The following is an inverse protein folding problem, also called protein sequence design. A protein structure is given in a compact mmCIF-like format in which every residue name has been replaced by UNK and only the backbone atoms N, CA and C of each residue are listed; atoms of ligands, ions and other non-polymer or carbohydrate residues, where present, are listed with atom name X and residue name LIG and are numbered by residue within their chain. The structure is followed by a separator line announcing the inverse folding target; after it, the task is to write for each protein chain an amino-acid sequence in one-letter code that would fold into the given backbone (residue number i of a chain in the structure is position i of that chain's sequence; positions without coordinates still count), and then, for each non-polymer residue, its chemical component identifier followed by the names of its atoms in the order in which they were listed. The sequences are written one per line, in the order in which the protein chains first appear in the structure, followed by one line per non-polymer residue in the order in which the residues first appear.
data_IF_439444948125
#
_entry.id   IF_439444948125
#
_cell.length_a   1.000
_cell.length_b   1.000
_cell.length_c   1.000
_cell.angle_alpha   90.00
_cell.angle_beta   90.00
_cell.angle_gamma   90.00
#
_symmetry.space_group_name_H-M   'P 1'
#
loop_
_entity.id
_entity.type
_entity.pdbx_description
1 polymer ?
#
# COMPACT_ATOMS: atom_id res chain seq x y z
N UNK A 1 11.07 3.31 32.81
CA UNK A 1 11.96 1.56 32.90
C UNK A 1 12.53 1.81 31.82
N UNK A 2 13.75 0.89 31.54
CA UNK A 2 15.32 0.81 31.26
C UNK A 2 14.74 -0.34 30.91
N UNK A 3 13.83 -0.61 29.21
CA UNK A 3 13.72 -2.33 28.80
C UNK A 3 14.38 -2.34 27.67
N UNK A 4 15.33 -3.05 27.07
CA UNK A 4 15.95 -3.43 25.90
C UNK A 4 14.60 -4.88 25.12
N UNK A 5 15.15 -3.96 23.98
CA UNK A 5 13.98 -4.76 22.79
C UNK A 5 14.53 -6.01 22.39
N UNK A 6 13.58 -6.96 21.95
CA UNK A 6 13.92 -7.66 21.38
C UNK A 6 14.80 -7.99 20.08
N UNK A 7 14.38 -6.59 19.37
CA UNK A 7 15.17 -6.62 18.35
C UNK A 7 16.74 -6.06 18.36
N UNK A 8 16.84 -5.20 19.54
CA UNK A 8 18.18 -5.13 19.89
C UNK A 8 18.93 -6.61 20.71
N UNK A 9 18.15 -7.34 21.10
CA UNK A 9 19.05 -9.11 21.73
C UNK A 9 19.56 -9.25 20.63
N UNK A 10 18.64 -9.51 19.32
CA UNK A 10 18.87 -10.58 18.20
C UNK A 10 20.05 -9.60 17.63
N UNK A 11 20.44 -8.40 17.50
CA UNK A 11 21.47 -7.56 16.85
C UNK A 11 22.85 -7.29 17.51
N UNK A 12 22.69 -7.40 18.75
CA UNK A 12 23.79 -7.20 19.72
C UNK A 12 23.85 -8.35 20.64
N UNK A 13 23.61 -9.04 20.28
CA UNK A 13 23.55 -10.84 20.59
C UNK A 13 25.44 -11.15 21.30
N UNK A 14 26.17 -10.71 20.77
CA UNK A 14 27.37 -10.78 21.58
C UNK A 14 27.68 -9.97 22.21
N UNK A 15 27.25 -8.82 21.86
CA UNK A 15 27.40 -7.80 23.00
C UNK A 15 26.55 -8.42 24.42
N UNK A 16 25.91 -8.99 24.49
CA UNK A 16 24.49 -8.97 25.44
C UNK A 16 24.72 -10.09 25.81
N UNK A 17 25.03 -11.41 25.43
CA UNK A 17 25.26 -12.76 26.35
C UNK A 17 26.19 -12.58 27.66
N UNK A 18 25.64 -13.48 28.40
CA UNK A 18 25.70 -13.43 29.92
C UNK A 18 25.53 -12.03 30.59
N UNK A 19 24.73 -11.29 29.55
CA UNK A 19 24.15 -9.39 30.89
C UNK A 19 22.53 -9.85 31.21
N UNK A 20 22.01 -9.08 32.14
CA UNK A 20 21.45 -9.61 31.93
C UNK A 20 20.09 -7.78 31.34
N UNK A 21 18.94 -8.68 30.84
CA UNK A 21 18.09 -7.47 30.52
C UNK A 21 17.10 -7.47 31.22
N UNK A 22 15.79 -6.55 30.91
CA UNK A 22 14.56 -6.55 31.16
C UNK A 22 13.86 -5.81 29.63
N UNK A 23 12.51 -7.33 29.45
CA UNK A 23 12.03 -7.17 28.78
C UNK A 23 10.84 -7.28 28.51
N UNK A 24 9.94 -6.44 27.98
CA UNK A 24 8.49 -6.40 28.00
C UNK A 24 7.35 -6.69 27.06
N UNK A 25 6.76 -7.77 27.01
CA UNK A 25 6.23 -7.98 25.63
C UNK A 25 4.86 -9.06 25.76
N UNK A 26 3.99 -9.59 24.69
CA UNK A 26 2.90 -10.32 25.24
C UNK A 26 3.26 -11.96 24.71
N UNK A 27 2.87 -12.66 25.41
CA UNK A 27 2.94 -14.10 25.44
C UNK A 27 2.14 -14.60 24.01
N UNK A 28 3.06 -15.04 23.10
CA UNK A 28 2.74 -15.86 22.01
C UNK A 28 2.38 -17.41 22.52
N UNK A 29 3.23 -17.82 23.36
CA UNK A 29 2.96 -19.15 23.74
C UNK A 29 3.71 -19.64 25.30
N UNK A 30 2.84 -20.40 25.85
CA UNK A 30 3.09 -20.61 27.31
C UNK A 30 3.10 -22.32 27.97
N UNK A 31 4.22 -22.60 27.69
CA UNK A 31 4.56 -24.55 28.13
C UNK A 31 4.99 -24.50 29.18
N UNK A 32 4.34 -25.21 30.24
CA UNK A 32 4.45 -26.10 31.12
C UNK A 32 5.07 -27.18 30.93
N UNK A 33 6.19 -27.41 31.63
CA UNK A 33 7.06 -29.03 31.91
C UNK A 33 7.20 -28.80 33.11
N UNK A 34 6.51 -28.51 34.35
CA UNK A 34 6.20 -28.84 35.37
C UNK A 34 7.27 -28.13 36.23
N UNK A 35 8.77 -28.34 36.33
CA UNK A 35 9.90 -28.14 36.62
C UNK A 35 10.50 -27.19 36.10
N UNK A 36 10.52 -26.61 34.71
CA UNK A 36 10.71 -25.48 33.73
C UNK A 36 9.77 -25.08 32.82
N UNK A 37 9.74 -24.32 32.17
CA UNK A 37 8.80 -23.65 31.31
C UNK A 37 9.34 -22.97 29.93
N UNK A 38 8.93 -22.96 28.87
CA UNK A 38 8.88 -21.42 27.86
C UNK A 38 7.92 -20.50 27.83
N UNK A 39 8.52 -19.43 27.35
CA UNK A 39 7.35 -18.30 26.62
C UNK A 39 8.07 -17.95 25.46
N UNK A 40 7.62 -18.12 24.39
CA UNK A 40 7.81 -17.54 23.29
C UNK A 40 6.80 -15.85 23.52
N UNK A 41 7.88 -14.69 23.57
CA UNK A 41 7.56 -13.36 23.72
C UNK A 41 7.83 -12.57 22.77
N UNK A 42 7.03 -11.66 22.14
CA UNK A 42 7.18 -11.06 20.85
C UNK A 42 6.73 -9.44 22.08
N UNK A 43 7.81 -8.21 21.62
CA UNK A 43 7.50 -6.92 21.71
C UNK A 43 7.51 -5.74 20.91
N UNK A 44 6.65 -6.56 19.76
CA UNK A 44 6.86 -5.77 18.74
C UNK A 44 7.45 -4.78 17.72
N UNK A 45 9.08 -5.21 18.33
CA UNK A 45 10.09 -5.08 17.59
C UNK A 45 10.49 -5.46 16.90
N UNK A 46 10.63 -6.67 16.41
CA UNK A 46 10.69 -7.31 15.29
C UNK A 46 9.83 -8.50 15.11
N UNK A 47 10.17 -9.29 13.78
CA UNK A 47 9.15 -10.15 13.61
C UNK A 47 9.56 -11.07 14.49
N UNK A 48 10.43 -11.57 14.71
CA UNK A 48 11.16 -12.87 15.86
C UNK A 48 10.45 -13.05 17.18
N UNK A 49 9.90 -13.73 17.38
CA UNK A 49 9.42 -14.08 19.15
C UNK A 49 11.42 -14.18 19.71
N UNK A 50 11.27 -14.07 21.15
CA UNK A 50 11.92 -14.26 22.18
C UNK A 50 11.92 -16.16 22.83
N UNK A 51 12.58 -16.56 22.45
CA UNK A 51 12.45 -17.92 23.89
C UNK A 51 12.54 -17.27 25.01
N UNK A 52 11.67 -17.16 26.22
CA UNK A 52 11.84 -17.23 27.44
C UNK A 52 12.16 -18.91 28.40
N UNK A 53 13.12 -18.49 29.24
CA UNK A 53 13.14 -20.13 30.20
C UNK A 53 12.73 -19.59 31.01
N UNK A 54 11.70 -20.62 32.24
CA UNK A 54 11.39 -20.53 33.51
C UNK A 54 11.85 -21.72 34.26
N UNK A 55 12.49 -21.12 35.20
CA UNK A 55 12.74 -22.24 36.33
C UNK A 55 12.21 -22.16 37.49
N UNK A 56 11.28 -23.51 38.06
CA UNK A 56 10.35 -23.31 39.10
C UNK A 56 10.86 -22.97 40.43
N UNK A 57 12.29 -23.62 40.29
CA UNK A 57 13.45 -23.20 41.53
C UNK A 57 13.40 -21.60 41.63
N UNK A 58 13.63 -20.87 40.61
CA UNK A 58 13.85 -19.63 40.51
C UNK A 58 13.12 -18.48 40.74
N UNK A 59 11.90 -18.69 40.54
CA UNK A 59 10.62 -17.43 40.46
C UNK A 59 9.96 -18.49 41.56
N UNK A 60 9.27 -17.69 42.39
CA UNK A 60 8.33 -18.18 43.52
C UNK A 60 6.94 -18.09 42.88
N UNK A 61 6.69 -17.32 42.08
CA UNK A 61 5.30 -16.76 41.52
C UNK A 61 5.74 -17.89 39.75
N UNK A 62 5.83 -19.08 39.45
CA UNK A 62 6.36 -19.93 38.58
C UNK A 62 4.87 -20.42 38.23
N UNK A 63 3.91 -20.90 39.38
CA UNK A 63 2.50 -21.82 39.08
C UNK A 63 1.87 -20.87 38.12
N UNK A 64 1.79 -19.31 38.70
CA UNK A 64 0.67 -18.58 38.33
C UNK A 64 1.43 -17.94 36.80
N UNK A 65 2.60 -18.06 36.68
CA UNK A 65 2.94 -17.47 35.13
C UNK A 65 3.05 -18.75 34.53
N UNK A 66 3.01 -19.83 34.65
CA UNK A 66 2.80 -20.75 33.09
C UNK A 66 1.04 -21.29 33.52
N UNK A 67 0.52 -20.43 34.20
CA UNK A 67 -1.33 -20.41 34.27
C UNK A 67 -1.63 -19.20 33.29
N UNK A 68 -0.95 -18.58 32.61
CA UNK A 68 -1.01 -17.21 32.44
C UNK A 68 -1.59 -18.05 31.02
N UNK A 69 -2.70 -17.34 29.71
CA UNK A 69 -2.78 -17.51 29.05
C UNK A 69 -2.26 -16.54 28.03
N UNK A 70 -2.05 -17.02 26.71
CA UNK A 70 -1.48 -16.48 25.13
C UNK A 70 -2.53 -15.16 25.21
N UNK A 71 -1.28 -14.11 24.62
CA UNK A 71 -1.81 -12.59 24.69
C UNK A 71 -1.60 -11.74 26.15
N UNK A 72 -1.43 -12.82 27.10
CA UNK A 72 -0.91 -11.74 28.65
C UNK A 72 0.55 -10.75 28.17
N UNK A 73 0.47 -9.89 28.68
CA UNK A 73 1.62 -8.98 28.77
C UNK A 73 2.14 -9.15 29.79
N UNK A 74 4.04 -9.12 29.71
CA UNK A 74 4.52 -10.01 30.62
C UNK A 74 5.65 -9.05 30.72
N UNK A 75 6.27 -8.59 31.89
CA UNK A 75 7.68 -7.94 32.40
C UNK A 75 8.75 -8.70 32.86
N UNK A 76 9.76 -9.25 31.64
CA UNK A 76 10.83 -10.42 32.36
C UNK A 76 12.28 -9.40 32.33
N UNK A 77 12.64 -10.53 33.80
CA UNK A 77 14.19 -9.82 33.90
C UNK A 77 14.44 -10.99 33.86
N UNK A 78 15.96 -11.25 33.54
CA UNK A 78 16.80 -12.31 33.11
C UNK A 78 17.88 -11.98 32.56
N UNK A 79 18.56 -13.38 32.06
CA UNK A 79 20.13 -13.44 31.81
C UNK A 79 20.06 -13.95 29.85
N UNK A 80 20.76 -13.19 29.21
CA UNK A 80 20.62 -13.69 27.84
C UNK A 80 21.68 -14.44 27.88
N UNK A 81 21.44 -15.83 27.24
CA UNK A 81 22.12 -17.04 27.20
C UNK A 81 22.15 -17.42 25.51
N UNK A 82 23.36 -17.31 25.15
CA UNK A 82 23.89 -17.80 23.68
C UNK A 82 23.37 -19.59 23.88
N UNK A 83 22.75 -19.84 22.32
CA UNK A 83 22.15 -21.21 22.18
C UNK A 83 22.51 -21.62 20.89
N UNK A 84 24.14 -21.23 20.41
CA UNK A 84 24.18 -21.82 19.04
C UNK A 84 24.16 -22.87 18.04
N UNK A 85 24.09 -24.15 19.00
CA UNK A 85 23.99 -25.25 18.50
C UNK A 85 22.12 -25.72 18.71
N UNK A 86 21.09 -24.62 18.81
CA UNK A 86 19.67 -24.95 19.28
C UNK A 86 19.16 -24.17 17.54
N UNK A 87 17.98 -24.66 17.97
CA UNK A 87 17.00 -23.85 16.68
C UNK A 87 16.91 -22.23 16.84
N UNK A 88 17.16 -21.62 17.56
CA UNK A 88 17.26 -19.90 17.80
C UNK A 88 18.87 -20.02 18.90
N UNK A 89 19.15 -19.30 18.71
CA UNK A 89 20.77 -18.72 18.31
C UNK A 89 20.78 -18.18 20.00
N UNK A 90 19.82 -17.67 20.60
CA UNK A 90 20.07 -17.42 22.15
C UNK A 90 18.55 -17.56 23.05
N UNK A 91 18.79 -17.37 23.96
CA UNK A 91 17.29 -17.41 25.03
C UNK A 91 17.30 -16.40 26.15
N UNK A 92 16.51 -16.02 26.48
CA UNK A 92 16.19 -15.51 27.83
C UNK A 92 16.14 -16.52 29.58
N UNK A 93 17.27 -16.47 30.13
CA UNK A 93 16.62 -17.04 31.13
C UNK A 93 16.03 -15.92 32.28
N UNK A 94 14.70 -16.27 32.78
CA UNK A 94 14.02 -15.27 33.70
C UNK A 94 14.76 -15.46 34.91
N UNK A 95 14.86 -14.18 35.46
CA UNK A 95 15.19 -14.43 36.81
C UNK A 95 13.61 -13.44 37.79
N UNK A 96 13.13 -12.62 37.04
CA UNK A 96 11.66 -12.55 37.57
C UNK A 96 10.50 -11.88 36.14
N UNK A 97 9.56 -12.45 36.70
CA UNK A 97 8.62 -12.67 35.71
C UNK A 97 7.39 -11.97 36.57
N UNK A 98 6.42 -10.74 36.09
CA UNK A 98 6.02 -10.05 36.31
C UNK A 98 4.46 -9.86 35.29
N UNK A 99 3.11 -10.44 35.44
CA UNK A 99 2.34 -10.27 34.71
C UNK A 99 1.28 -8.68 34.59
N UNK A 100 2.09 -7.73 33.82
CA UNK A 100 1.22 -6.32 33.56
C UNK A 100 0.06 -6.28 33.25
N UNK A 101 -0.42 -7.45 32.17
CA UNK A 101 -1.60 -7.53 31.77
C UNK A 101 -2.37 -8.70 31.40
N UNK A 102 -3.26 -10.02 32.47
CA UNK A 102 -3.53 -10.67 32.47
C UNK A 102 -4.62 -10.96 30.60
N UNK A 103 -4.80 -11.88 30.29
CA UNK A 103 -5.16 -12.25 29.00
C UNK A 103 -6.34 -13.65 29.59
N UNK A 104 -7.40 -13.23 28.92
CA UNK A 104 -8.71 -14.09 30.03
C UNK A 104 -8.67 -15.87 28.60
N UNK A 105 -9.28 -16.99 29.15
CA UNK A 105 -9.45 -17.90 28.49
C UNK A 105 -9.86 -17.51 27.13
N UNK A 106 -10.71 -17.04 26.57
CA UNK A 106 -11.61 -16.50 25.26
C UNK A 106 -10.90 -15.40 24.64
N UNK A 107 -9.40 -15.90 24.49
CA UNK A 107 -8.55 -14.69 23.76
C UNK A 107 -9.15 -15.47 22.62
N UNK A 108 -9.12 -14.69 21.37
CA UNK A 108 -9.55 -15.34 20.12
C UNK A 108 -8.11 -16.01 19.40
N UNK A 109 -6.67 -15.44 19.42
CA UNK A 109 -6.31 -15.72 18.47
C UNK A 109 -5.31 -17.17 19.67
N UNK A 110 -5.94 -17.98 19.84
CA UNK A 110 -5.44 -19.49 20.06
C UNK A 110 -4.56 -19.83 19.27
N UNK A 111 -3.52 -21.11 19.78
CA UNK A 111 -2.77 -21.71 19.00
C UNK A 111 -3.03 -22.56 18.35
N UNK A 112 -3.32 -22.03 17.34
CA UNK A 112 -4.26 -22.75 16.14
C UNK A 112 -3.93 -22.06 15.20
N UNK A 113 -4.15 -22.61 13.37
CA UNK A 113 -4.48 -21.82 12.05
C UNK A 113 -5.54 -21.27 12.42
N UNK A 114 -6.03 -19.75 12.20
CA UNK A 114 -6.66 -19.02 12.18
C UNK A 114 -6.92 -18.75 10.28
N UNK A 115 -8.19 -18.43 9.50
CA UNK A 115 -8.26 -18.18 8.26
C UNK A 115 -8.17 -16.90 8.07
N UNK A 116 -8.40 -16.18 6.75
CA UNK A 116 -7.76 -14.73 6.65
C UNK A 116 -9.54 -14.64 6.78
N UNK A 117 -10.47 -15.07 6.50
CA UNK A 117 -12.13 -14.61 7.02
C UNK A 117 -12.40 -14.49 8.39
N UNK A 118 -11.96 -14.98 9.10
CA UNK A 118 -12.17 -15.06 10.38
C UNK A 118 -10.99 -14.22 11.36
N UNK A 119 -9.98 -13.71 10.62
CA UNK A 119 -9.43 -12.19 11.40
C UNK A 119 -9.94 -11.23 10.68
N UNK A 120 -10.87 -11.29 9.28
CA UNK A 120 -11.56 -10.01 9.39
C UNK A 120 -12.65 -9.54 10.48
N UNK A 121 -13.16 -10.51 10.97
CA UNK A 121 -14.23 -10.27 11.75
C UNK A 121 -13.73 -10.13 13.16
N UNK A 122 -12.09 -9.63 13.45
CA UNK A 122 -11.08 -9.44 14.08
C UNK A 122 -10.32 -8.43 14.57
N UNK A 123 -10.98 -7.56 13.21
CA UNK A 123 -9.09 -6.63 12.78
C UNK A 123 -8.67 -5.89 14.01
N UNK A 124 -9.53 -5.36 15.04
CA UNK A 124 -7.98 -4.76 15.87
C UNK A 124 -6.91 -5.66 16.83
N UNK A 125 -7.76 -6.93 15.91
CA UNK A 125 -6.05 -8.18 16.89
C UNK A 125 -6.08 -8.58 15.92
N UNK A 126 -5.99 -9.27 14.67
CA UNK A 126 -5.47 -9.67 13.56
C UNK A 126 -3.81 -9.02 13.32
N UNK A 127 -3.28 -7.81 13.79
CA UNK A 127 -1.76 -7.65 13.39
C UNK A 127 -1.03 -8.60 14.73
N UNK A 128 -1.61 -9.06 15.75
CA UNK A 128 -0.88 -9.72 16.57
C UNK A 128 -0.84 -11.45 15.88
N UNK A 129 -0.61 -11.79 15.13
CA UNK A 129 -0.98 -12.93 14.31
C UNK A 129 0.26 -12.76 12.77
N UNK A 130 0.89 -13.66 12.42
CA UNK A 130 2.26 -13.62 11.76
C UNK A 130 2.29 -12.99 10.65
N UNK A 131 0.75 -13.48 9.55
CA UNK A 131 0.90 -12.88 8.51
C UNK A 131 0.61 -11.46 8.91
N UNK A 132 -0.01 -10.70 9.35
CA UNK A 132 -0.32 -9.32 9.61
C UNK A 132 0.56 -8.42 10.04
N UNK A 133 1.14 -9.10 11.41
CA UNK A 133 2.46 -9.04 11.48
C UNK A 133 3.65 -8.49 10.46
N UNK A 134 3.84 -9.42 9.54
CA UNK A 134 4.94 -9.43 8.62
C UNK A 134 4.52 -8.41 7.71
N UNK A 135 3.01 -8.30 6.98
CA UNK A 135 2.26 -7.29 6.12
C UNK A 135 2.29 -5.95 6.60
N UNK A 136 2.11 -5.48 7.82
CA UNK A 136 2.35 -3.90 8.58
C UNK A 136 3.57 -3.72 8.91
N UNK A 137 4.61 -4.33 9.29
CA UNK A 137 5.96 -4.14 8.56
C UNK A 137 6.49 -4.11 7.81
N UNK A 138 6.12 -4.84 6.62
CA UNK A 138 6.60 -4.43 4.82
C UNK A 138 6.11 -3.36 4.60
N UNK A 139 4.85 -3.21 5.38
CA UNK A 139 4.20 -1.76 4.95
C UNK A 139 4.66 -0.56 5.25
N UNK A 140 4.98 -0.52 6.51
CA UNK A 140 5.89 0.65 7.36
C UNK A 140 7.37 0.89 6.66
N UNK A 141 8.26 -0.11 6.45
CA UNK A 141 9.07 -0.04 5.26
C UNK A 141 9.27 0.20 4.26
N UNK A 142 8.47 -0.17 3.50
CA UNK A 142 7.69 0.18 1.79
C UNK A 142 7.50 1.58 1.96
N UNK A 143 6.70 2.21 2.95
CA UNK A 143 6.29 3.63 2.84
C UNK A 143 7.22 4.48 3.48
N UNK A 144 7.94 4.06 4.24
CA UNK A 144 9.70 5.48 4.30
C UNK A 144 10.44 4.79 3.55
N UNK A 145 10.52 3.47 2.43
CA UNK A 145 11.47 3.98 1.12
C UNK A 145 10.72 4.53 0.07
N UNK A 146 9.91 4.18 0.10
CA UNK A 146 9.22 5.97 -0.60
C UNK A 146 9.49 6.93 -0.61
N UNK A 147 9.15 7.81 0.40
CA UNK A 147 9.92 9.15 1.11
C UNK A 147 11.07 9.27 0.53
N UNK A 148 12.15 8.71 1.29
CA UNK A 148 13.57 8.15 0.93
C UNK A 148 13.61 8.48 -0.50
N UNK A 149 13.14 7.32 -1.50
CA UNK A 149 13.57 7.57 -3.10
C UNK A 149 13.05 9.06 -3.51
N UNK A 150 11.97 9.84 -3.49
CA UNK A 150 11.52 10.46 -3.43
C UNK A 150 12.80 12.11 -3.51
N UNK A 151 12.48 11.86 -1.87
CA UNK A 151 13.84 12.81 -1.25
C UNK A 151 15.02 12.71 -1.71
N UNK A 152 15.74 11.94 -1.54
CA UNK A 152 16.93 11.43 -2.10
C UNK A 152 17.45 11.98 -4.04
N UNK A 153 16.17 12.17 -4.78
CA UNK A 153 16.13 12.98 -5.92
C UNK A 153 15.76 14.37 -5.73
N UNK A 154 15.27 15.08 -4.69
CA UNK A 154 15.06 16.29 -4.83
C UNK A 154 13.59 16.54 -4.73
N UNK A 155 12.80 15.70 -5.04
CA UNK A 155 11.75 15.84 -4.97
C UNK A 155 11.02 16.38 -3.65
N UNK A 156 9.61 17.27 -3.76
CA UNK A 156 9.11 18.27 -2.47
C UNK A 156 7.96 17.17 -2.04
N UNK A 157 7.90 16.29 -1.14
CA UNK A 157 6.92 16.23 -0.66
C UNK A 157 5.79 17.37 -0.17
N UNK A 158 4.68 17.42 -0.74
CA UNK A 158 3.50 18.65 -0.85
C UNK A 158 2.15 17.60 -0.33
N UNK A 159 1.61 18.60 0.36
CA UNK A 159 -0.08 18.11 0.83
C UNK A 159 -0.90 18.35 -0.06
N UNK A 160 -1.97 17.78 -0.55
CA UNK A 160 -3.31 18.12 -1.44
C UNK A 160 -3.94 17.98 -0.27
N UNK A 161 -5.10 18.75 -0.57
CA UNK A 161 -6.56 18.47 -0.12
C UNK A 161 -7.30 17.06 -0.11
N UNK A 162 -8.01 16.75 1.08
CA UNK A 162 -8.40 15.41 0.88
C UNK A 162 -10.04 15.89 0.72
N UNK A 163 -10.62 16.88 1.26
CA UNK A 163 -11.81 17.41 0.63
C UNK A 163 -11.73 18.39 -0.68
N UNK A 164 -12.24 17.99 -1.70
CA UNK A 164 -12.31 19.08 -2.74
C UNK A 164 -13.63 19.36 -3.43
N UNK A 165 -13.86 20.33 -4.25
CA UNK A 165 -15.07 20.50 -5.41
C UNK A 165 -14.57 20.15 -6.44
N UNK A 166 -13.84 19.59 -6.94
CA UNK A 166 -13.33 19.27 -8.44
C UNK A 166 -13.53 17.87 -8.75
N UNK A 167 -13.82 17.00 -9.69
CA UNK A 167 -13.49 15.47 -10.00
C UNK A 167 -12.17 15.79 -10.66
N UNK A 168 -10.89 14.66 -10.09
CA UNK A 168 -9.52 14.92 -11.25
C UNK A 168 -9.79 13.65 -12.25
N UNK A 169 -10.69 12.64 -12.11
CA UNK A 169 -10.62 11.28 -12.96
C UNK A 169 -11.93 11.99 -14.10
N UNK A 170 -12.83 13.07 -13.35
CA UNK A 170 -14.04 13.35 -14.55
C UNK A 170 -15.29 13.25 -14.70
N UNK A 171 -14.85 11.42 -14.07
CA UNK A 171 -16.39 10.63 -13.81
C UNK A 171 -16.37 9.79 -12.36
N UNK A 172 -15.26 10.25 -11.66
CA UNK A 172 -15.45 9.63 -10.17
C UNK A 172 -16.81 9.54 -9.62
N UNK A 173 -16.93 7.80 -8.92
CA UNK A 173 -17.90 8.09 -8.34
C UNK A 173 -17.39 8.53 -7.17
N UNK A 174 -17.15 10.12 -6.24
CA UNK A 174 -17.12 10.40 -5.34
C UNK A 174 -17.94 10.04 -3.91
N UNK A 175 -17.57 10.12 -2.74
CA UNK A 175 -18.32 10.35 -1.31
C UNK A 175 -18.32 12.07 -0.86
N UNK A 176 -19.69 11.78 -1.01
CA UNK A 176 -19.97 13.41 -1.21
C UNK A 176 -19.50 13.51 0.68
N UNK A 177 -19.25 14.79 1.03
CA UNK A 177 -18.70 15.77 2.53
C UNK A 177 -19.45 17.08 2.29
N UNK A 178 -20.68 16.70 3.64
CA UNK A 178 -21.62 17.49 3.93
C UNK A 178 -22.19 17.67 5.13
N UNK A 179 -22.10 18.97 5.64
CA UNK A 179 -22.77 18.86 7.03
C UNK A 179 -24.14 19.41 7.01
N UNK A 180 -25.49 19.31 5.60
CA UNK A 180 -26.59 19.25 5.75
C UNK A 180 -27.27 18.12 6.46
N UNK A 181 -28.27 18.33 7.47
CA UNK A 181 -29.33 17.37 8.00
C UNK A 181 -30.06 17.13 6.29
N UNK A 182 -29.64 15.71 6.74
CA UNK A 182 -30.50 14.54 5.33
C UNK A 182 -32.21 14.12 5.86
N UNK A 183 -31.96 14.58 6.83
CA UNK A 183 -33.74 14.46 6.91
C UNK A 183 -34.34 16.13 6.24
N UNK A 184 -33.63 16.62 6.24
CA UNK A 184 -34.06 18.46 5.81
C UNK A 184 -33.52 18.82 5.24
N UNK A 185 -32.91 18.41 4.03
CA UNK A 185 -32.53 19.17 3.00
C UNK A 185 -32.32 20.31 2.19
N UNK A 186 -31.65 21.87 2.59
CA UNK A 186 -32.44 22.87 2.13
C UNK A 186 -32.42 22.59 0.05
N UNK A 187 -33.53 22.89 -0.53
CA UNK A 187 -33.55 23.15 -1.92
C UNK A 187 -33.85 24.39 -2.74
N UNK A 188 -33.46 24.59 -3.39
CA UNK A 188 -33.25 25.29 -4.67
C UNK A 188 -34.91 25.59 -5.14
N UNK A 189 -35.16 26.27 -6.05
CA UNK A 189 -36.49 26.81 -6.43
C UNK A 189 -36.90 25.11 -7.77
N UNK A 190 -35.94 24.88 -8.42
CA UNK A 190 -35.98 24.09 -9.50
C UNK A 190 -36.23 22.57 -8.80
N UNK A 191 -35.61 22.36 -7.06
CA UNK A 191 -35.86 21.20 -6.43
C UNK A 191 -34.44 20.46 -6.49
N UNK A 192 -33.38 21.28 -6.83
CA UNK A 192 -32.08 20.19 -6.85
C UNK A 192 -31.91 20.85 -5.31
N UNK A 193 -30.31 20.81 -4.64
CA UNK A 193 -29.95 20.80 -3.52
C UNK A 193 -29.11 22.28 -3.29
N UNK A 194 -30.13 22.81 -2.63
CA UNK A 194 -29.34 23.97 -2.51
C UNK A 194 -27.99 24.40 -1.02
N UNK A 195 -26.65 24.43 -2.07
CA UNK A 195 -25.48 24.04 -1.33
C UNK A 195 -25.07 25.10 -0.98
N UNK A 196 -25.36 26.31 -1.22
CA UNK A 196 -25.06 27.25 -0.52
C UNK A 196 -25.49 27.49 1.10
N UNK A 197 -26.02 26.53 1.52
CA UNK A 197 -26.40 26.62 3.03
C UNK A 197 -25.17 25.41 3.58
N UNK A 198 -24.97 24.86 2.96
CA UNK A 198 -23.71 23.77 3.12
C UNK A 198 -22.33 24.39 3.68
N UNK A 199 -21.51 23.71 4.76
CA UNK A 199 -20.05 24.06 5.09
C UNK A 199 -19.40 24.79 4.17
N UNK A 200 -18.88 24.41 3.28
CA UNK A 200 -18.20 24.77 2.16
C UNK A 200 -18.91 25.92 0.89
N UNK A 201 -20.39 26.32 1.04
CA UNK A 201 -21.32 26.45 0.18
C UNK A 201 -21.33 26.32 -0.90
N UNK A 202 -21.10 25.40 -1.25
CA UNK A 202 -20.80 24.17 -2.61
C UNK A 202 -20.67 22.65 -2.07
N UNK A 203 -20.87 21.97 -3.15
CA UNK A 203 -21.03 21.04 -2.79
C UNK A 203 -19.32 20.33 -2.93
N UNK A 204 -18.88 19.62 -1.91
CA UNK A 204 -17.61 19.05 -1.45
C UNK A 204 -17.72 17.94 -1.33
N UNK A 205 -16.28 16.62 -1.64
CA UNK A 205 -16.19 15.53 -2.07
C UNK A 205 -15.38 15.11 -1.18
N UNK A 206 -15.05 13.73 -0.43
CA UNK A 206 -13.66 13.55 -1.10
C UNK A 206 -12.79 13.22 -1.81
N UNK A 207 -11.36 13.45 -2.16
CA UNK A 207 -10.77 13.16 -2.83
C UNK A 207 -10.50 11.98 -3.76
N UNK A 208 -11.07 11.54 -5.17
CA UNK A 208 -10.15 10.70 -5.77
C UNK A 208 -8.64 10.28 -6.15
N UNK A 209 -8.41 11.68 -6.23
CA UNK A 209 -6.49 11.52 -6.47
C UNK A 209 -5.78 12.88 -6.18
N UNK A 210 -4.94 13.33 -5.85
CA UNK A 210 -4.10 14.72 -5.02
C UNK A 210 -3.65 14.93 -6.44
N UNK A 211 -3.62 14.43 -7.68
CA UNK A 211 -3.29 14.51 -8.99
C UNK A 211 -3.10 16.57 -9.14
N UNK A 212 -4.17 17.21 -9.90
CA UNK A 212 -4.36 18.21 -10.06
C UNK A 212 -3.95 18.71 -9.23
N UNK A 213 -4.07 18.79 -7.91
CA UNK A 213 -3.73 20.43 -6.75
C UNK A 213 -1.84 19.86 -6.56
N UNK A 214 -1.58 18.56 -7.05
CA UNK A 214 0.21 18.35 -6.79
C UNK A 214 0.92 19.02 -8.45
N UNK A 215 0.03 19.39 -9.30
CA UNK A 215 0.72 19.92 -10.40
C UNK A 215 0.46 21.36 -10.03
N UNK A 216 -0.28 21.93 -9.51
CA UNK A 216 -0.20 23.46 -9.00
C UNK A 216 1.30 23.43 -8.06
N UNK A 217 1.95 22.68 -7.68
CA UNK A 217 3.39 22.71 -6.75
C UNK A 217 4.64 22.23 -8.27
N UNK A 218 4.05 21.61 -8.72
CA UNK A 218 4.96 21.13 -10.26
C UNK A 218 5.81 22.46 -10.58
N UNK A 219 4.66 22.85 -11.07
CA UNK A 219 4.53 24.69 -11.86
C UNK A 219 5.45 25.36 -10.86
N UNK A 220 5.85 25.00 -9.46
CA UNK A 220 6.46 25.96 -8.65
C UNK A 220 7.80 25.41 -8.15
N UNK A 221 7.78 24.14 -7.95
CA UNK A 221 8.93 23.37 -7.42
C UNK A 221 9.65 22.58 -8.44
N UNK A 222 9.28 22.29 -9.69
CA UNK A 222 9.51 21.61 -10.41
C UNK A 222 9.09 20.04 -10.21
N UNK A 223 10.14 19.31 -9.45
CA UNK A 223 9.74 17.68 -8.99
C UNK A 223 9.36 17.56 -7.35
N UNK A 224 7.85 17.24 -7.35
CA UNK A 224 7.16 17.10 -6.08
C UNK A 224 6.06 15.76 -6.09
N UNK A 225 5.90 15.54 -4.89
CA UNK A 225 5.05 13.94 -4.64
C UNK A 225 4.08 14.32 -3.89
N UNK A 226 3.21 13.56 -3.98
CA UNK A 226 1.96 13.39 -2.90
C UNK A 226 1.82 12.02 -2.72
N UNK A 227 1.70 11.34 -0.91
CA UNK A 227 1.38 10.45 -0.41
C UNK A 227 0.59 10.45 0.55
N UNK A 228 -1.21 10.56 0.04
CA UNK A 228 -2.08 10.38 0.54
C UNK A 228 -3.08 9.84 0.46
N UNK A 229 -3.82 9.64 1.28
CA UNK A 229 -5.44 8.68 1.04
C UNK A 229 -6.30 9.66 0.07
N UNK A 230 -6.71 8.50 -0.90
CA UNK A 230 -8.08 8.82 -1.51
C UNK A 230 -8.79 7.87 -1.71
N UNK A 231 -10.44 8.04 -2.12
CA UNK A 231 -11.44 7.74 -1.95
C UNK A 231 -12.22 7.23 -2.98
N UNK A 232 -13.09 6.18 -3.39
CA UNK A 232 -13.59 6.18 -4.18
C UNK A 232 -14.86 5.14 -3.86
N UNK A 233 -15.95 6.03 -4.55
CA UNK A 233 -17.14 5.08 -3.63
C UNK A 233 -18.04 4.30 -4.85
N UNK A 234 -17.03 3.83 -5.63
CA UNK A 234 -17.34 2.43 -6.85
C UNK A 234 -18.00 1.57 -5.80
N UNK A 235 -18.80 0.98 -6.66
CA UNK A 235 -19.72 -0.10 -5.66
C UNK A 235 -19.06 -1.42 -6.50
N UNK A 236 -17.67 -1.64 -6.03
CA UNK A 236 -16.56 -3.06 -6.73
C UNK A 236 -16.34 -3.22 -5.54
N UNK A 237 -16.90 -5.10 -5.15
CA UNK A 237 -16.51 -6.39 -4.56
C UNK A 237 -15.76 -7.03 -4.86
N UNK A 238 -14.30 -6.35 -6.03
CA UNK A 238 -13.25 -7.22 -5.80
C UNK A 238 -11.84 -7.82 -5.09
N UNK A 239 -11.18 -8.03 -5.26
CA UNK A 239 -9.83 -8.20 -4.19
C UNK A 239 -8.74 -7.05 -4.60
N UNK A 240 -9.34 -6.29 -5.45
CA UNK A 240 -8.13 -4.95 -5.62
C UNK A 240 -9.05 -3.63 -5.27
N UNK A 241 -9.93 -3.67 -4.71
CA UNK A 241 -10.57 -2.38 -4.52
C UNK A 241 -10.85 -1.93 -3.20
N UNK A 242 -11.00 -0.99 -2.57
CA UNK A 242 -10.84 -0.57 -1.39
C UNK A 242 -11.32 1.01 -1.37
N UNK A 243 -12.73 1.23 -0.39
CA UNK A 243 -13.38 2.14 -1.00
C UNK A 243 -12.33 3.58 -0.26
N UNK A 244 -11.15 2.73 0.77
CA UNK A 244 -10.37 4.13 1.00
C UNK A 244 -9.17 3.49 0.51
N UNK A 245 -8.14 4.31 0.10
CA UNK A 245 -6.33 3.86 -0.18
C UNK A 245 -5.69 4.53 -0.38
N UNK A 246 -3.71 4.62 -0.47
CA UNK A 246 -2.94 5.59 -0.20
C UNK A 246 -2.55 5.59 -1.87
N UNK A 247 -2.23 6.95 -2.27
CA UNK A 247 -1.47 7.15 -3.73
C UNK A 247 -0.36 8.17 -3.31
N UNK A 248 0.37 7.18 -4.11
CA UNK A 248 1.67 8.18 -4.14
C UNK A 248 1.37 9.01 -5.73
N UNK A 249 1.82 9.91 -5.44
CA UNK A 249 1.50 10.72 -6.88
C UNK A 249 2.54 11.74 -7.24
N UNK A 250 3.90 11.23 -7.84
CA UNK A 250 4.90 12.03 -8.22
C UNK A 250 4.33 13.38 -8.93
N UNK A 251 4.16 14.48 -9.48
CA UNK A 251 4.55 15.20 -10.67
C UNK A 251 5.47 15.97 -10.72
N UNK A 252 5.93 15.58 -12.45
CA UNK A 252 7.72 16.34 -12.85
C UNK A 252 7.75 17.74 -14.11
N UNK A 253 8.33 18.79 -13.45
CA UNK A 253 8.25 19.66 -14.60
C UNK A 253 9.53 19.48 -15.42
N UNK A 254 9.28 19.91 -16.88
CA UNK A 254 9.93 20.26 -17.87
C UNK A 254 10.33 18.33 -18.14
N UNK A 255 9.54 17.43 -17.59
CA UNK A 255 9.51 15.61 -18.18
C UNK A 255 8.61 15.32 -19.10
N UNK A 256 8.81 14.43 -19.95
CA UNK A 256 8.04 13.74 -21.04
C UNK A 256 7.71 12.29 -20.63
N UNK A 257 6.30 11.40 -21.35
CA UNK A 257 6.55 10.26 -20.50
C UNK A 257 7.62 9.54 -20.76
N UNK A 258 8.65 9.68 -21.08
CA UNK A 258 9.85 8.70 -21.10
C UNK A 258 10.61 9.08 -19.62
N UNK A 259 10.73 9.99 -18.76
CA UNK A 259 10.87 10.68 -17.82
C UNK A 259 10.25 9.96 -17.05
N UNK A 260 8.84 9.88 -17.00
CA UNK A 260 7.95 9.51 -16.00
C UNK A 260 8.37 7.88 -16.17
N UNK A 261 8.27 7.36 -16.99
CA UNK A 261 8.84 5.72 -17.13
C UNK A 261 9.56 5.45 -16.44
N UNK A 262 10.75 6.01 -16.56
CA UNK A 262 12.40 5.81 -15.89
C UNK A 262 12.21 6.12 -14.64
N UNK A 263 11.56 7.00 -13.69
CA UNK A 263 11.29 7.23 -12.56
C UNK A 263 10.62 6.44 -11.74
N UNK A 264 9.16 5.68 -12.43
CA UNK A 264 8.01 4.99 -12.11
C UNK A 264 9.72 3.34 -12.01
N UNK A 265 10.20 2.72 -12.78
CA UNK A 265 10.63 2.26 -13.14
C UNK A 265 11.99 1.82 -11.83
N UNK A 266 12.47 3.09 -11.91
CA UNK A 266 13.39 3.14 -10.81
C UNK A 266 13.35 2.99 -9.32
N UNK A 267 11.70 3.41 -9.20
CA UNK A 267 10.96 3.49 -7.40
C UNK A 267 10.59 2.13 -7.51
N UNK A 268 10.12 1.58 -8.10
CA UNK A 268 9.59 0.14 -8.14
C UNK A 268 10.66 -1.23 -7.41
N UNK A 269 11.90 -0.70 -8.64
CA UNK A 269 13.08 -1.31 -7.76
C UNK A 269 13.74 -0.82 -6.35
N UNK A 270 13.84 0.24 -6.20
CA UNK A 270 14.19 0.64 -5.26
C UNK A 270 13.43 0.20 -4.22
N UNK A 271 11.86 0.12 -3.71
CA UNK A 271 10.88 -0.35 -3.08
C UNK A 271 11.49 -1.84 -3.05
N UNK A 272 11.74 -2.45 -3.94
CA UNK A 272 11.63 -4.21 -3.13
C UNK A 272 12.78 -4.24 -2.86
N UNK A 273 14.18 -3.81 -3.20
CA UNK A 273 15.37 -3.96 -2.70
C UNK A 273 15.52 -3.77 -1.36
N UNK A 274 14.96 -2.59 -1.05
CA UNK A 274 14.92 -1.88 0.25
C UNK A 274 13.87 -2.87 1.32
N UNK A 275 13.20 -3.60 0.99
CA UNK A 275 12.34 -4.11 1.67
C UNK A 275 13.16 -5.53 1.97
N UNK A 276 13.54 -6.13 0.20
CA UNK A 276 14.02 -7.55 0.46
C UNK A 276 15.46 -7.11 1.76
N UNK A 277 15.90 -5.99 1.83
CA UNK A 277 17.33 -6.10 2.08
C UNK A 277 16.48 -6.16 3.83
N UNK A 278 16.03 -4.57 4.71
CA UNK A 278 15.24 -4.33 5.80
C UNK A 278 14.51 -5.35 6.21
N UNK A 279 13.64 -6.46 5.63
CA UNK A 279 12.75 -7.28 5.68
C UNK A 279 12.56 -8.74 5.62
N UNK A 280 13.84 -9.14 5.85
CA UNK A 280 14.52 -10.93 5.38
C UNK A 280 13.71 -11.76 6.19
N UNK A 281 13.46 -11.56 7.60
CA UNK A 281 12.41 -12.63 8.22
C UNK A 281 11.04 -12.89 7.67
N UNK A 282 10.45 -11.26 7.65
CA UNK A 282 9.22 -10.99 6.80
C UNK A 282 8.79 -11.53 5.41
N UNK A 283 9.70 -11.56 4.50
CA UNK A 283 9.69 -11.95 3.20
C UNK A 283 10.16 -13.26 3.32
N UNK A 284 10.97 -13.81 3.81
CA UNK A 284 11.07 -15.45 4.15
C UNK A 284 9.78 -16.11 4.29
N UNK A 285 9.36 -15.72 5.55
CA UNK A 285 7.53 -15.91 6.03
C UNK A 285 6.31 -16.02 4.43
N UNK A 286 6.95 -14.70 3.94
CA UNK A 286 5.78 -14.66 2.69
C UNK A 286 6.47 -16.13 1.55
N UNK A 287 6.97 -16.12 1.43
CA UNK A 287 7.95 -16.94 0.34
C UNK A 287 7.41 -18.01 0.73
N UNK A 288 7.63 -18.38 2.32
CA UNK A 288 7.47 -19.55 2.53
C UNK A 288 5.60 -20.48 3.20
N UNK A 289 5.16 -19.32 3.22
CA UNK A 289 3.12 -19.51 3.57
C UNK A 289 2.97 -19.01 3.23
N UNK A 290 2.58 -17.64 2.34
CA UNK A 290 1.67 -17.12 1.27
C UNK A 290 1.75 -17.36 -0.05
N UNK A 291 3.32 -16.99 -0.87
CA UNK A 291 3.41 -17.25 -2.46
C UNK A 291 4.92 -17.88 -2.56
N UNK A 292 4.92 -18.77 -2.84
CA UNK A 292 5.94 -19.65 -3.27
C UNK A 292 6.57 -19.22 -4.58
N UNK A 293 8.16 -18.87 -4.25
CA UNK A 293 8.38 -18.26 -5.71
C UNK A 293 8.29 -16.28 -5.47
N UNK A 294 7.49 -16.22 -4.42
CA UNK A 294 7.82 -14.27 -4.43
C UNK A 294 9.03 -13.79 -4.40
N UNK A 295 10.22 -14.42 -4.08
CA UNK A 295 11.56 -13.20 -3.58
C UNK A 295 11.82 -13.85 -4.79
N UNK A 296 12.24 -15.12 -5.30
CA UNK A 296 11.91 -14.81 -6.57
C UNK A 296 12.03 -14.15 -7.87
N UNK A 297 10.85 -13.37 -8.06
CA UNK A 297 9.81 -12.78 -8.47
C UNK A 297 10.31 -11.45 -8.34
N UNK A 298 10.29 -10.59 -7.03
CA UNK A 298 10.92 -9.90 -7.24
C UNK A 298 12.30 -9.47 -7.14
N UNK A 299 13.02 -10.38 -7.04
CA UNK A 299 14.55 -10.13 -7.55
C UNK A 299 14.80 -10.26 -9.15
N UNK A 300 13.80 -10.82 -9.81
CA UNK A 300 13.74 -10.54 -10.84
C UNK A 300 12.95 -9.17 -11.83
N UNK A 301 12.30 -8.99 -11.34
CA UNK A 301 11.62 -7.55 -11.01
C UNK A 301 12.55 -6.44 -11.08
N UNK A 302 13.41 -6.51 -9.82
CA UNK A 302 13.79 -5.50 -9.57
C UNK A 302 15.85 -5.98 -10.63
N UNK A 303 15.65 -6.34 -10.99
CA UNK A 303 17.32 -6.43 -11.62
C UNK A 303 16.52 -6.39 -13.33
N UNK A 304 15.69 -6.93 -13.89
CA UNK A 304 14.91 -6.60 -15.28
C UNK A 304 15.10 -5.39 -15.65
N UNK A 305 15.12 -4.71 -17.01
CA UNK A 305 14.43 -3.64 -17.36
C UNK A 305 13.63 -4.07 -17.91
N UNK A 306 12.64 -2.81 -17.94
CA UNK A 306 11.33 -2.45 -18.04
C UNK A 306 11.10 -2.58 -19.68
N UNK A 307 10.33 -3.60 -20.58
CA UNK A 307 9.79 -3.37 -21.79
C UNK A 307 8.73 -2.18 -21.99
N UNK A 308 8.85 -1.90 -23.31
CA UNK A 308 8.32 -0.53 -23.51
C UNK A 308 7.24 -0.83 -24.70
N UNK A 309 6.01 -0.70 -25.12
CA UNK A 309 5.01 -1.13 -26.17
C UNK A 309 4.02 -0.61 -26.29
N UNK A 310 3.59 0.27 -27.47
CA UNK A 310 2.41 0.66 -27.52
C UNK A 310 1.08 0.02 -27.24
N UNK A 311 0.15 0.66 -26.85
CA UNK A 311 -0.76 -0.29 -26.63
C UNK A 311 -1.55 -0.75 -28.31
N UNK A 312 -1.24 -0.41 -29.50
CA UNK A 312 -1.48 -0.79 -30.73
C UNK A 312 -0.85 -2.05 -30.83
N UNK A 313 0.27 -1.82 -30.58
CA UNK A 313 1.48 -3.71 -30.84
C UNK A 313 0.74 -4.20 -29.77
N UNK A 314 0.52 -4.41 -28.64
CA UNK A 314 0.13 -5.03 -27.22
C UNK A 314 -0.84 -5.45 -27.90
N UNK A 315 -2.21 -4.71 -28.31
CA UNK A 315 -3.30 -5.72 -29.32
C UNK A 315 -3.05 -6.33 -30.21
N UNK A 316 -2.39 -6.09 -31.15
CA UNK A 316 -2.00 -7.11 -32.13
C UNK A 316 -1.23 -8.25 -31.69
N UNK A 317 -0.46 -8.40 -30.51
CA UNK A 317 -0.11 -9.76 -30.06
C UNK A 317 -1.04 -10.16 -29.26
N UNK A 318 -1.83 -9.63 -28.68
CA UNK A 318 -2.66 -9.88 -27.88
C UNK A 318 -3.87 -10.52 -28.39
N UNK A 319 -4.70 -10.26 -30.23
CA UNK A 319 -5.68 -10.55 -30.90
C UNK A 319 -4.86 -11.71 -31.57
N UNK A 320 -3.56 -12.15 -31.84
CA UNK A 320 -3.09 -13.28 -32.08
C UNK A 320 -3.00 -14.51 -31.01
N UNK A 321 -3.56 -14.44 -29.96
CA UNK A 321 -3.66 -14.91 -28.86
C UNK A 321 -5.50 -15.62 -28.10
N UNK A 322 -6.01 -14.69 -28.94
CA UNK A 322 -7.59 -13.92 -28.34
C UNK A 322 -8.35 -15.15 -28.27
N UNK A 323 -8.43 -16.36 -28.81
CA UNK A 323 -9.04 -17.52 -28.32
C UNK A 323 -8.55 -17.85 -26.90
N UNK A 324 -7.47 -17.53 -26.03
CA UNK A 324 -6.91 -18.10 -24.76
C UNK A 324 -7.69 -17.46 -24.23
N UNK A 325 -8.18 -15.82 -23.92
CA UNK A 325 -9.13 -15.27 -23.23
C UNK A 325 -10.72 -14.88 -23.04
N UNK A 326 -10.71 -15.30 -21.84
CA UNK A 326 -12.52 -14.58 -22.09
C UNK A 326 -12.72 -13.09 -21.97
N UNK A 327 -12.40 -12.34 -22.09
CA UNK A 327 -12.74 -11.11 -22.57
C UNK A 327 -11.71 -11.21 -23.92
N UNK A 328 -12.58 -10.78 -25.53
CA UNK A 328 -11.70 -10.79 -26.25
C UNK A 328 -11.20 -9.44 -26.03
N UNK A 329 -9.91 -8.87 -26.70
CA UNK A 329 -9.19 -7.97 -27.00
C UNK A 329 -9.82 -7.08 -28.49
N UNK A 330 -9.96 -6.18 -28.28
CA UNK A 330 -10.34 -5.17 -29.52
C UNK A 330 -9.70 -3.56 -29.15
N UNK A 331 -9.37 -2.84 -30.50
CA UNK A 331 -8.21 -1.74 -30.39
C UNK A 331 -9.82 -0.82 -29.77
N UNK A 332 -9.35 -0.14 -28.76
CA UNK A 332 -10.32 1.19 -28.11
C UNK A 332 -10.94 0.68 -27.10
N UNK A 333 -10.64 -1.23 -26.62
CA UNK A 333 -11.09 -1.41 -25.62
C UNK A 333 -9.69 -1.18 -24.08
N UNK A 334 -10.37 -1.21 -22.80
CA UNK A 334 -9.84 -1.41 -21.95
C UNK A 334 -8.85 -3.26 -22.00
N UNK A 335 -7.72 -2.63 -21.08
CA UNK A 335 -7.13 -4.31 -21.45
C UNK A 335 -7.50 -4.90 -19.83
N UNK A 336 -7.71 -5.98 -19.58
CA UNK A 336 -8.37 -6.78 -18.94
C UNK A 336 -6.83 -7.34 -17.89
N UNK A 337 -6.73 -7.60 -16.53
CA UNK A 337 -6.08 -8.47 -15.84
C UNK A 337 -5.77 -9.45 -16.87
N UNK A 338 -6.02 -10.03 -16.97
CA UNK A 338 -5.41 -11.56 -18.15
C UNK A 338 -4.50 -11.34 -19.11
N UNK A 339 -5.13 -10.20 -19.83
CA UNK A 339 -4.57 -9.54 -21.04
C UNK A 339 -3.16 -8.77 -20.35
N UNK A 340 -2.81 -8.34 -19.01
CA UNK A 340 -1.70 -7.70 -18.95
C UNK A 340 -0.81 -8.58 -18.30
N UNK A 341 -1.43 -9.60 -17.50
CA UNK A 341 -0.89 -10.74 -17.22
C UNK A 341 -0.19 -11.56 -18.39
N UNK A 342 -0.74 -11.93 -19.15
CA UNK A 342 -0.10 -12.19 -20.65
C UNK A 342 1.31 -11.85 -21.48
N UNK A 343 0.97 -10.36 -21.26
CA UNK A 343 1.96 -9.58 -21.58
C UNK A 343 3.32 -9.91 -20.84
N UNK A 344 3.06 -9.64 -19.00
CA UNK A 344 4.45 -9.63 -18.46
C UNK A 344 4.97 -11.11 -18.48
N UNK A 345 3.68 -11.93 -18.33
CA UNK A 345 4.31 -13.73 -18.14
C UNK A 345 4.70 -14.31 -18.90
N UNK A 346 3.87 -14.42 -20.47
CA UNK A 346 4.06 -15.23 -21.07
C UNK A 346 4.75 -14.23 -22.47
N UNK A 347 4.50 -13.10 -22.94
CA UNK A 347 5.62 -12.73 -24.05
C UNK A 347 6.88 -11.72 -23.55
N UNK A 348 7.07 -10.63 -22.74
CA UNK A 348 7.92 -9.91 -22.17
C UNK A 348 8.46 -10.59 -21.18
N UNK A 349 8.23 -11.75 -20.39
CA UNK A 349 8.86 -12.44 -19.23
C UNK A 349 9.58 -11.33 -18.15
N UNK A 350 8.50 -10.04 -18.05
CA UNK A 350 9.32 -9.73 -17.50
C UNK A 350 8.31 -8.03 -17.15
N UNK A 351 8.36 -7.31 -16.30
CA UNK A 351 7.55 -5.57 -16.18
C UNK A 351 7.16 -4.66 -17.40
N UNK A 352 6.45 -4.43 -17.96
CA UNK A 352 6.12 -3.83 -19.33
C UNK A 352 5.29 -2.41 -19.33
N UNK A 353 5.76 -1.41 -19.71
CA UNK A 353 5.02 -0.37 -19.92
C UNK A 353 4.27 -0.61 -21.22
N UNK A 354 2.97 0.01 -21.58
CA UNK A 354 2.20 -0.16 -22.50
C UNK A 354 2.06 1.36 -22.43
N UNK A 355 1.91 2.33 -23.47
CA UNK A 355 2.20 3.72 -23.66
C UNK A 355 1.57 3.56 -25.13
N UNK A 356 0.70 4.41 -24.89
CA UNK A 356 0.08 5.68 -26.52
C UNK A 356 -1.83 4.54 -26.58
N UNK A 357 -2.11 4.64 -24.94
CA UNK A 357 -3.65 4.36 -25.42
C UNK A 357 -4.52 5.38 -25.86
N UNK A 358 -5.98 5.16 -26.37
CA UNK A 358 -6.92 5.67 -26.95
C UNK A 358 -7.62 6.57 -26.29
N UNK A 359 -7.57 7.85 -26.42
CA UNK A 359 -7.98 8.77 -26.24
C UNK A 359 -9.22 8.96 -25.32
N UNK A 360 -10.43 7.89 -25.82
CA UNK A 360 -11.54 7.74 -25.52
C UNK A 360 -11.42 7.15 -23.90
N UNK A 361 -10.64 6.35 -23.94
CA UNK A 361 -10.66 5.49 -22.60
C UNK A 361 -9.53 5.89 -21.30
N UNK A 362 -9.04 7.10 -21.91
CA UNK A 362 -8.25 8.05 -20.66
C UNK A 362 -8.73 9.41 -20.14
N UNK A 363 -8.12 9.63 -18.88
CA UNK A 363 -8.66 11.00 -18.87
C UNK A 363 -8.15 12.38 -19.52
N UNK A 364 -9.19 12.95 -19.26
CA UNK A 364 -9.07 14.40 -20.11
C UNK A 364 -8.06 15.06 -19.41
N UNK A 365 -6.68 14.99 -18.68
CA UNK A 365 -5.42 15.99 -18.22
C UNK A 365 -4.80 15.25 -19.46
N UNK A 366 -4.64 14.00 -19.78
CA UNK A 366 -3.66 13.25 -20.71
C UNK A 366 -2.91 14.10 -22.04
N UNK A 367 -1.89 14.29 -22.54
CA UNK A 367 -1.73 14.87 -23.32
C UNK A 367 -2.17 14.35 -24.67
N UNK A 368 -2.58 14.67 -25.53
CA UNK A 368 -3.02 14.13 -26.82
C UNK A 368 -2.28 13.97 -27.78
N UNK A 369 -1.47 13.05 -28.26
CA UNK A 369 0.07 12.42 -29.53
C UNK A 369 -1.29 13.44 -30.92
N UNK A 370 -0.26 13.40 -31.52
CA UNK A 370 -0.70 14.06 -33.26
C UNK A 370 -0.95 13.36 -33.79
N UNK A 371 -1.39 12.28 -33.96
CA UNK A 371 -2.19 11.08 -34.20
C UNK A 371 -3.83 11.35 -34.38
N UNK A 372 -3.98 12.57 -33.49
CA UNK A 372 -5.76 12.62 -32.62
C UNK A 372 -6.40 11.38 -32.75
N UNK A 373 -5.54 10.22 -32.39
CA UNK A 373 -6.38 9.34 -31.32
C UNK A 373 -5.90 8.83 -30.72
N UNK A 374 -4.75 8.83 -29.88
CA UNK A 374 -4.12 8.24 -29.09
C UNK A 374 -3.41 9.40 -28.12
N UNK A 375 -3.68 9.46 -26.16
CA UNK A 375 -2.48 10.39 -25.85
C UNK A 375 -1.47 9.52 -25.18
N UNK A 376 -0.71 10.31 -24.89
CA UNK A 376 0.92 9.84 -23.80
C UNK A 376 0.87 9.42 -22.78
N UNK A 377 -0.56 8.67 -22.68
CA UNK A 377 -0.04 7.70 -21.44
C UNK A 377 0.67 6.79 -21.18
N UNK A 378 0.94 5.79 -20.51
CA UNK A 378 2.03 4.60 -19.84
C UNK A 378 1.12 4.12 -18.66
N UNK A 379 0.88 2.46 -18.47
CA UNK A 379 0.63 1.75 -17.78
C UNK A 379 1.47 0.92 -17.46
N UNK A 380 2.15 0.88 -16.34
CA UNK A 380 3.15 -0.33 -15.77
C UNK A 380 2.56 -1.68 -15.11
N UNK A 381 2.85 -2.60 -15.62
CA UNK A 381 2.66 -3.76 -15.45
C UNK A 381 3.19 -4.09 -15.10
N UNK A 382 3.28 -5.51 -14.23
CA UNK A 382 3.92 -6.15 -13.66
C UNK A 382 3.52 -7.54 -13.27
N UNK A 383 4.38 -8.97 -13.53
CA UNK A 383 3.77 -10.32 -13.62
C UNK A 383 3.14 -10.52 -11.94
N UNK A 384 1.73 -10.95 -12.20
CA UNK A 384 1.30 -12.15 -10.73
C UNK A 384 0.27 -10.98 -10.66
N UNK A 385 0.31 -9.26 -11.19
CA UNK A 385 -0.87 -7.97 -10.56
C UNK A 385 -1.48 -8.09 -11.72
N UNK A 386 -0.75 -7.63 -12.62
CA UNK A 386 -0.67 -6.79 -13.90
C UNK A 386 -0.49 -5.24 -13.36
N UNK A 387 -1.79 -4.30 -14.02
CA UNK A 387 -1.26 -3.07 -13.72
C UNK A 387 -0.51 -2.60 -12.20
N UNK A 388 -0.05 -2.13 -12.14
CA UNK A 388 0.63 -1.45 -10.73
C UNK A 388 0.83 0.15 -10.61
N UNK A 389 0.86 0.97 -11.88
CA UNK A 389 1.08 2.29 -11.90
C UNK A 389 0.29 2.19 -13.16
N UNK A 390 -0.35 3.72 -12.92
CA UNK A 390 -0.96 4.07 -14.43
C UNK A 390 -0.38 5.93 -14.08
N UNK A 391 -0.17 6.36 -15.36
CA UNK A 391 0.19 8.33 -15.63
C UNK A 391 0.39 8.53 -16.76
N UNK A 392 0.47 9.36 -17.15
CA UNK A 392 0.89 10.04 -18.37
C UNK A 392 1.78 11.43 -18.42
N UNK A 393 2.21 11.75 -19.56
CA UNK A 393 2.47 13.42 -19.90
C UNK A 393 1.28 13.76 -20.03
N UNK A 394 1.18 15.14 -19.48
CA UNK A 394 0.22 16.03 -19.04
C UNK A 394 0.01 17.01 -20.03
N UNK A 395 -1.14 17.67 -20.51
CA UNK A 395 -1.58 18.18 -22.03
C UNK A 395 -0.97 19.79 -21.39
N UNK A 396 -0.34 20.36 -21.96
CA UNK A 396 0.74 21.18 -21.57
C UNK A 396 -0.41 22.39 -22.20
N UNK A 397 -1.46 22.76 -23.25
CA UNK A 397 -1.25 23.08 -24.28
C UNK A 397 -2.59 23.35 -23.92
N UNK A 398 -3.00 24.55 -24.00
CA UNK A 398 -4.66 25.28 -23.32
C UNK A 398 -5.60 25.09 -24.09
N UNK A 399 -5.78 25.40 -25.16
CA UNK A 399 -6.37 25.18 -26.12
C UNK A 399 -7.25 23.63 -26.13
N UNK A 400 -6.20 22.75 -26.52
CA UNK A 400 -6.70 21.30 -26.30
C UNK A 400 -6.98 20.98 -25.27
N UNK A 401 -6.74 21.52 -23.89
CA UNK A 401 -7.68 21.32 -22.46
C UNK A 401 -8.44 21.61 -22.80
N UNK A 402 -8.69 22.66 -22.76
CA UNK A 402 -10.18 23.26 -22.96
C UNK A 402 -11.17 22.51 -23.40
N UNK A 403 -10.65 22.24 -24.87
CA UNK A 403 -11.73 21.50 -25.74
C UNK A 403 -11.85 20.08 -25.41
N UNK A 404 -11.13 19.57 -24.93
CA UNK A 404 -11.08 17.81 -24.27
C UNK A 404 -12.06 17.97 -23.27
N UNK A 405 -12.32 19.06 -21.94
CA UNK A 405 -13.27 19.27 -20.97
C UNK A 405 -14.50 19.44 -21.90
N UNK A 406 -14.81 20.81 -22.68
CA UNK A 406 -16.17 20.56 -23.65
C UNK A 406 -16.58 18.97 -24.27
N UNK A 407 -15.64 18.83 -24.70
CA UNK A 407 -15.73 17.35 -25.42
C UNK A 407 -16.38 16.26 -24.34
N UNK A 408 -16.07 16.13 -23.29
CA UNK A 408 -16.25 14.97 -22.21
C UNK A 408 -17.40 15.81 -21.22
N UNK A 409 -18.04 17.11 -21.82
CA UNK A 409 -19.40 17.33 -21.34
C UNK A 409 -18.77 17.99 -19.72
N UNK A 410 -17.56 18.35 -19.18
CA UNK A 410 -17.11 18.63 -18.06
C UNK A 410 -17.69 20.24 -17.55
N UNK A 411 -18.16 21.03 -16.68
CA UNK A 411 -18.13 21.91 -16.34
C UNK A 411 -16.49 22.98 -16.45
N UNK A 412 -16.35 23.60 -17.04
CA UNK A 412 -15.00 24.46 -17.34
C UNK A 412 -14.86 25.78 -15.84
N UNK A 413 -16.01 26.08 -14.95
CA UNK A 413 -15.70 26.62 -13.92
C UNK A 413 -15.34 25.98 -12.79
N UNK A 414 -15.38 24.95 -12.74
CA UNK A 414 -14.98 23.31 -11.89
C UNK A 414 -13.34 23.86 -12.45
N UNK A 415 -12.47 23.86 -12.99
CA UNK A 415 -11.50 23.63 -14.03
C UNK A 415 -10.53 24.66 -13.78
N UNK A 416 -11.14 25.97 -13.77
CA UNK A 416 -10.24 27.13 -14.29
C UNK A 416 -8.97 27.59 -13.86
N UNK A 417 -9.02 26.99 -12.39
CA UNK A 417 -7.67 27.45 -11.98
C UNK A 417 -6.69 26.37 -12.36
N UNK A 418 -7.10 25.12 -12.89
CA UNK A 418 -6.31 24.08 -13.29
C UNK A 418 -6.00 24.71 -14.88
N UNK A 419 -6.65 25.26 -15.60
CA UNK A 419 -6.15 25.97 -16.72
C UNK A 419 -5.12 27.28 -16.60
N UNK A 420 -5.47 27.73 -15.79
CA UNK A 420 -4.34 28.70 -15.32
C UNK A 420 -2.88 28.48 -15.68
N UNK A 421 -3.03 27.15 -15.04
CA UNK A 421 -1.50 26.20 -14.99
C UNK A 421 -1.15 26.40 -16.37
N UNK A 422 -1.74 26.57 -17.51
CA UNK A 422 -1.57 26.04 -18.70
C UNK A 422 -1.29 27.82 -19.50
N UNK A 423 -2.07 28.62 -19.13
CA UNK A 423 -2.10 29.96 -19.08
C UNK A 423 -0.85 30.83 -18.98
N UNK A 424 -0.11 30.53 -17.48
CA UNK A 424 0.82 31.31 -16.80
C UNK A 424 1.86 30.35 -16.44
N UNK A 425 2.61 30.24 -17.51
CA UNK A 425 3.98 29.98 -17.77
C UNK A 425 4.11 28.14 -17.66
N UNK A 426 3.05 27.79 -18.37
CA UNK A 426 2.64 26.45 -19.11
C UNK A 426 4.44 25.55 -19.83
N UNK A 427 4.82 24.52 -19.13
CA UNK A 427 5.40 23.48 -19.52
C UNK A 427 5.41 22.36 -20.07
N UNK A 428 6.08 21.34 -20.48
CA UNK A 428 5.50 20.22 -20.47
C UNK A 428 6.69 19.21 -18.97
N UNK A 429 4.89 19.17 -18.84
CA UNK A 429 5.21 17.75 -17.44
C UNK A 429 4.73 16.51 -17.48
N UNK A 430 4.86 15.48 -17.21
CA UNK A 430 4.59 13.95 -16.53
C UNK A 430 4.32 13.60 -15.01
N UNK A 431 3.66 12.99 -14.69
CA UNK A 431 3.57 12.20 -13.13
C UNK A 431 2.92 10.89 -13.75
N UNK A 432 2.19 10.33 -12.46
CA UNK A 432 1.95 8.78 -12.24
C UNK A 432 1.06 8.58 -10.69
N UNK A 433 0.37 7.50 -10.64
CA UNK A 433 -0.50 6.81 -9.62
C UNK A 433 0.23 5.62 -9.32
N UNK A 434 0.84 5.57 -7.86
CA UNK A 434 0.89 4.20 -7.55
C UNK A 434 -0.04 3.35 -6.53
N UNK A 435 -1.48 2.58 -6.60
CA UNK A 435 -1.98 2.73 -5.54
C UNK A 435 -0.90 2.10 -4.02
N UNK A 436 -0.80 2.01 -3.25
CA UNK A 436 -0.08 2.09 -2.26
C UNK A 436 -0.03 0.40 -1.93
N UNK A 437 -1.50 -0.03 -1.57
CA UNK A 437 -2.22 -1.26 -1.16
C UNK A 437 -1.75 -2.06 -2.36
N UNK A 438 -1.77 -1.72 -3.46
CA UNK A 438 -1.23 -2.74 -4.68
C UNK A 438 -0.38 -3.22 -4.38
N UNK A 439 0.92 -2.18 -4.49
CA UNK A 439 2.47 -1.98 -3.95
C UNK A 439 2.51 -3.30 -2.73
N UNK A 440 1.70 -3.26 -2.13
CA UNK A 440 2.11 -3.73 -0.55
C UNK A 440 1.27 -5.25 -0.71
N UNK A 441 0.59 -5.65 -1.66
CA UNK A 441 -0.01 -6.72 -2.22
C UNK A 441 0.85 -7.71 -2.89
N UNK A 442 1.96 -6.89 -3.51
CA UNK A 442 2.42 -7.39 -4.61
C UNK A 442 4.02 -7.74 -4.18
N UNK A 443 4.31 -7.52 -2.86
CA UNK A 443 5.54 -7.15 -1.88
C UNK A 443 5.24 -8.71 -1.34
N UNK A 444 4.21 -8.71 -0.87
CA UNK A 444 3.59 -9.51 0.23
C UNK A 444 3.37 -11.08 -0.17
N UNK A 445 2.78 -11.26 -1.44
CA UNK A 445 2.04 -11.71 -2.38
C UNK A 445 0.65 -12.85 -1.38
N UNK A 446 0.08 -11.28 -0.84
CA UNK A 446 -0.97 -11.41 -0.24
C UNK A 446 -2.17 -10.98 -1.30
N UNK A 447 -3.21 -11.83 -1.83
CA UNK A 447 -4.33 -11.66 -3.05
C UNK A 447 -5.55 -10.53 -2.64
N UNK A 448 -5.45 -9.86 -1.68
CA UNK A 448 -6.81 -9.58 -1.17
C UNK A 448 -6.50 -8.19 -0.08
N UNK A 449 -7.11 -6.60 -1.19
CA UNK A 449 -6.37 -5.46 -0.71
C UNK A 449 -7.17 -5.35 1.01
N UNK A 450 -8.08 -6.13 1.22
CA UNK A 450 -8.78 -6.02 2.63
C UNK A 450 -7.75 -6.77 3.79
N UNK A 451 -6.26 -7.46 3.03
CA UNK A 451 -5.55 -8.11 4.06
C UNK A 451 -3.81 -7.43 4.12
N UNK A 452 -3.66 -6.14 3.54
CA UNK A 452 -2.81 -5.07 3.28
C UNK A 452 -3.58 -3.72 4.27
N UNK A 453 -4.37 -3.84 4.58
CA UNK A 453 -4.58 -2.66 5.34
C UNK A 453 -5.38 -3.15 6.82
N UNK A 454 -5.53 -2.21 7.85
CA UNK A 454 -5.31 -3.20 8.88
C UNK A 454 -7.43 -3.21 9.37
N UNK A 455 -7.59 -2.09 8.93
CA UNK A 455 -9.65 -1.65 9.11
C UNK A 455 -9.74 -1.20 7.79
N UNK A 456 -9.66 -2.13 6.82
CA UNK A 456 -10.54 -2.00 5.26
C UNK A 456 -11.39 -1.19 4.74
N UNK A 457 -11.47 -0.26 3.91
CA UNK A 457 -12.96 0.26 4.07
C UNK A 457 -13.59 -0.02 2.70
N UNK A 458 -14.75 -0.77 2.48
CA UNK A 458 -14.59 -1.36 1.21
C UNK A 458 -16.91 -1.63 1.30
N UNK A 459 -17.33 -1.84 0.29
CA UNK A 459 -18.82 -1.99 0.35
C UNK A 459 -19.26 -2.79 1.04
N UNK A 460 -19.82 -1.77 2.13
CA UNK A 460 -20.48 -2.60 3.22
C UNK A 460 -20.13 -2.95 4.74
N UNK A 461 -18.73 -2.33 4.28
CA UNK A 461 -17.96 -2.63 5.79
C UNK A 461 -17.12 -1.33 5.87
N UNK A 462 -17.85 -0.82 7.26
CA UNK A 462 -16.94 0.22 7.86
C UNK A 462 -16.82 0.33 9.32
N UNK A 463 -16.82 -1.20 9.41
CA UNK A 463 -16.41 -1.69 11.04
C UNK A 463 -14.80 -1.27 11.76
N UNK A 464 -15.26 -1.16 13.03
CA UNK A 464 -13.73 -0.59 13.68
C UNK A 464 -13.80 1.38 13.03
#
# INVERSE_FOLDING_TARGET
MNRTTIAAIFADQDKLGGKTVTVCGWARTIRDMKTFGFIELNDGSCFKNLQVVMDANMLDNYKDIAGQNVGAALIITGTVVLTPQAKQPLEVKAQTIAVEGASTPDYPLQKKRHTVEYLRTIQHLRPRTNLFSAAFRVRSVAAHAIHCFFQDRGFVYVHTPIITASDCEGAGEMFQVTTLDLNNVPKNPDGTVDYTQDFFSKRASLTVSGQLNCENFAMAFGNVYTFGPTFRAENSNTQRHAAEFWMIEPEMAFADLNDYMDTAEAMIKYIIRTVMEKCPDEMNFFNSFVDKGLKERLEHVASSDFARVSYTEAVELLKQNNDKFDYKVEWGADLQTEHERYLTEQVYQRPVFVTDYPKEIKAFYMRQNDDGKTVAAADCLVPGIGEIIGGSQREERLDVLEARIQELGMNPEDYWWYCDLRRYGSCRHAGFGLGFERMVMYLTGISNIRDVELHPRTVGNAEF
#
